data_IF_605271709434
#
_entry.id   IF_605271709434
#
_cell.length_a   1.000
_cell.length_b   1.000
_cell.length_c   1.000
_cell.angle_alpha   90.00
_cell.angle_beta   90.00
_cell.angle_gamma   90.00
#
_symmetry.space_group_name_H-M   'P 1'
#
loop_
_entity.id
_entity.type
_entity.pdbx_description
1 polymer ?
#
# COMPACT_ATOMS: atom_id res chain seq x y z
N UNK A 1 -38.29 -35.16 25.00
CA UNK A 1 -37.62 -35.30 26.25
C UNK A 1 -36.80 -33.57 26.07
N UNK A 2 -37.09 -32.74 26.57
CA UNK A 2 -36.45 -31.42 26.41
C UNK A 2 -35.45 -31.41 27.57
N UNK A 3 -33.96 -31.07 27.13
CA UNK A 3 -32.85 -30.84 27.86
C UNK A 3 -32.71 -29.30 28.29
N UNK A 4 -32.85 -28.75 28.99
CA UNK A 4 -32.60 -27.27 28.99
C UNK A 4 -31.31 -27.19 29.70
N UNK A 5 -30.22 -26.69 29.77
CA UNK A 5 -28.70 -26.07 30.22
C UNK A 5 -29.03 -24.53 30.37
N UNK A 6 -29.84 -24.48 31.85
CA UNK A 6 -29.18 -22.74 31.99
C UNK A 6 -28.21 -22.80 32.33
N UNK A 7 -26.94 -22.11 31.97
CA UNK A 7 -25.48 -21.94 32.79
C UNK A 7 -25.73 -20.47 33.26
N UNK A 8 -24.99 -20.06 34.59
CA UNK A 8 -25.20 -18.65 35.35
C UNK A 8 -24.40 -18.08 35.26
N UNK A 9 -24.88 -16.79 35.43
CA UNK A 9 -23.80 -15.61 35.42
C UNK A 9 -23.20 -15.61 36.27
N UNK A 10 -21.97 -15.06 36.14
CA UNK A 10 -20.98 -14.36 37.34
C UNK A 10 -20.02 -13.34 36.54
N UNK A 11 -20.59 -12.28 37.03
CA UNK A 11 -20.33 -10.70 37.13
C UNK A 11 -19.05 -10.93 38.20
N UNK A 12 -18.15 -10.23 37.80
CA UNK A 12 -16.85 -10.20 38.40
C UNK A 12 -16.32 -8.51 38.15
N UNK A 13 -16.88 -8.17 39.03
CA UNK A 13 -16.68 -6.54 39.22
C UNK A 13 -15.57 -5.84 39.75
N UNK A 14 -14.18 -5.81 38.99
CA UNK A 14 -13.26 -5.67 39.75
C UNK A 14 -12.55 -3.99 39.16
N UNK A 15 -13.07 -3.57 40.24
CA UNK A 15 -12.58 -1.90 40.43
C UNK A 15 -11.32 -1.74 40.81
N UNK A 16 -10.51 -1.35 39.67
CA UNK A 16 -9.17 -0.88 40.08
C UNK A 16 -8.84 0.37 40.34
N UNK A 17 -8.94 1.08 40.93
CA UNK A 17 -8.60 2.81 41.46
C UNK A 17 -6.94 2.97 41.93
N UNK A 18 -6.53 3.50 40.85
CA UNK A 18 -5.14 4.05 40.72
C UNK A 18 -5.32 5.51 40.88
N UNK A 19 -4.95 5.88 42.18
CA UNK A 19 -4.72 7.36 42.32
C UNK A 19 -3.11 7.57 41.87
N UNK A 20 -3.22 8.46 40.87
CA UNK A 20 -2.13 9.48 40.57
C UNK A 20 -2.10 10.95 40.85
N UNK A 21 -1.68 11.15 41.92
CA UNK A 21 -1.12 12.61 42.49
C UNK A 21 -0.54 13.76 40.88
N UNK A 22 -1.65 14.43 40.58
CA UNK A 22 -0.52 15.74 39.81
C UNK A 22 -0.22 16.46 40.67
N UNK A 23 1.25 17.15 40.67
CA UNK A 23 1.93 17.53 40.90
C UNK A 23 1.99 18.77 39.95
N UNK A 24 1.75 20.18 40.82
CA UNK A 24 1.94 21.36 39.57
C UNK A 24 3.46 21.38 39.01
N UNK A 25 3.98 21.23 38.23
CA UNK A 25 5.00 21.82 37.27
C UNK A 25 4.76 22.98 37.17
N UNK A 26 5.80 23.75 37.44
CA UNK A 26 6.21 25.20 37.38
C UNK A 26 5.77 25.16 35.62
N UNK A 27 5.19 26.70 35.20
CA UNK A 27 5.23 27.10 34.22
C UNK A 27 6.22 27.67 33.35
N UNK A 28 7.23 26.95 32.57
CA UNK A 28 8.04 27.75 31.84
C UNK A 28 7.68 28.56 30.73
N UNK A 29 8.30 29.21 30.39
CA UNK A 29 8.55 30.41 29.65
C UNK A 29 7.87 30.14 28.30
N UNK A 30 6.62 30.77 27.54
CA UNK A 30 6.46 30.73 26.56
C UNK A 30 7.27 31.82 25.84
N UNK A 31 7.89 31.18 24.35
CA UNK A 31 8.73 31.60 22.98
C UNK A 31 7.64 32.48 23.00
N UNK A 32 7.95 33.39 22.41
CA UNK A 32 7.51 34.77 21.42
C UNK A 32 7.17 34.33 20.23
N UNK A 33 6.01 34.21 19.01
CA UNK A 33 5.94 33.60 18.04
C UNK A 33 6.71 35.30 16.57
N UNK A 34 7.24 34.11 15.95
CA UNK A 34 8.38 34.75 15.05
C UNK A 34 7.39 34.91 13.92
N UNK A 35 7.55 36.35 13.50
CA UNK A 35 6.52 36.40 11.95
C UNK A 35 7.17 35.50 10.60
N UNK A 36 6.40 34.73 10.59
CA UNK A 36 6.53 33.68 9.44
C UNK A 36 6.21 35.10 8.33
N UNK A 37 6.83 35.33 7.22
CA UNK A 37 7.09 35.77 5.80
C UNK A 37 6.23 35.21 5.01
N UNK A 38 5.40 35.51 4.80
CA UNK A 38 4.17 34.73 3.86
C UNK A 38 4.47 35.24 2.13
N UNK A 39 5.15 33.99 1.47
CA UNK A 39 4.95 34.12 0.30
C UNK A 39 3.72 33.88 -0.38
N UNK A 40 2.76 34.77 -0.64
CA UNK A 40 1.74 34.62 -1.68
C UNK A 40 1.38 33.61 -2.46
N UNK A 41 0.61 32.43 -2.54
CA UNK A 41 0.38 31.81 -3.54
C UNK A 41 0.48 32.19 -4.41
N UNK A 42 0.58 31.89 -5.95
CA UNK A 42 0.29 32.06 -7.01
C UNK A 42 -1.10 31.27 -7.47
N UNK A 43 -1.90 31.80 -7.83
CA UNK A 43 -2.80 30.68 -8.30
C UNK A 43 -2.98 30.67 -9.26
N UNK A 44 -2.31 29.37 -9.60
CA UNK A 44 -2.75 28.81 -11.05
C UNK A 44 -4.45 28.81 -11.50
N UNK A 45 -5.08 29.33 -12.23
CA UNK A 45 -6.49 29.25 -12.55
C UNK A 45 -6.69 28.34 -13.62
N UNK A 46 -6.43 26.71 -13.68
CA UNK A 46 -7.42 25.96 -14.85
C UNK A 46 -8.57 25.92 -14.75
N UNK A 47 -9.11 26.55 -15.62
CA UNK A 47 -10.59 26.78 -15.26
C UNK A 47 -11.33 24.77 -15.66
N UNK A 48 -12.39 24.94 -14.98
CA UNK A 48 -13.02 23.48 -15.47
C UNK A 48 -13.25 22.95 -16.82
N UNK A 49 -12.77 21.84 -16.95
CA UNK A 49 -13.54 22.07 -19.00
C UNK A 49 -14.85 21.64 -18.49
N UNK A 50 -15.78 22.25 -19.63
CA UNK A 50 -17.51 22.23 -20.15
C UNK A 50 -17.77 20.85 -19.89
N UNK A 51 -18.73 21.63 -19.35
CA UNK A 51 -19.96 20.47 -18.62
C UNK A 51 -20.91 19.91 -20.34
N UNK A 52 -20.71 18.84 -21.16
CA UNK A 52 -21.15 18.76 -22.09
C UNK A 52 -22.21 17.34 -21.14
N UNK A 53 -23.51 18.31 -21.05
CA UNK A 53 -24.66 17.92 -19.82
C UNK A 53 -25.30 16.46 -21.39
N UNK A 54 -24.56 15.37 -21.06
CA UNK A 54 -25.02 13.44 -21.08
C UNK A 54 -26.42 13.17 -20.55
N UNK A 55 -27.21 13.51 -20.63
CA UNK A 55 -28.12 12.26 -20.05
C UNK A 55 -27.73 11.45 -19.20
N UNK A 56 -27.55 11.61 -17.84
CA UNK A 56 -27.24 11.00 -16.90
C UNK A 56 -28.14 9.82 -16.28
N UNK A 57 -28.79 8.82 -16.73
CA UNK A 57 -30.37 9.15 -16.24
C UNK A 57 -30.57 7.07 -17.22
N UNK A 58 -29.87 5.90 -16.50
CA UNK A 58 -30.19 4.57 -17.33
C UNK A 58 -29.68 4.43 -18.51
N UNK A 59 -28.57 2.96 -18.32
CA UNK A 59 -28.51 2.51 -19.68
C UNK A 59 -29.62 1.92 -20.00
N UNK A 60 -30.29 1.72 -21.53
CA UNK A 60 -31.69 1.12 -21.60
C UNK A 60 -32.08 -0.33 -21.60
N UNK A 61 -30.91 -0.34 -20.99
CA UNK A 61 -31.04 -2.10 -19.99
C UNK A 61 -31.59 -2.26 -19.01
N UNK A 62 -31.51 -1.17 -17.82
CA UNK A 62 -32.35 -0.94 -16.23
C UNK A 62 -31.16 -1.57 -15.51
N UNK A 63 -29.49 -1.40 -15.89
CA UNK A 63 -28.61 -1.65 -14.96
C UNK A 63 -28.29 -0.69 -14.11
N UNK A 64 -27.51 -0.64 -13.10
CA UNK A 64 -27.02 -0.12 -12.27
C UNK A 64 -25.98 0.84 -12.50
N UNK A 65 -25.95 1.75 -12.47
CA UNK A 65 -24.31 2.72 -13.49
C UNK A 65 -23.66 2.52 -12.05
N UNK A 66 -22.34 2.08 -12.44
CA UNK A 66 -21.65 1.84 -11.16
C UNK A 66 -20.63 3.49 -11.32
N UNK A 67 -20.23 4.07 -10.48
CA UNK A 67 -19.54 4.89 -10.66
C UNK A 67 -17.91 4.39 -10.09
N UNK A 68 -17.17 5.03 -10.90
CA UNK A 68 -15.57 4.30 -10.37
C UNK A 68 -14.96 5.46 -9.72
N UNK A 69 -14.41 4.65 -8.79
CA UNK A 69 -13.58 5.33 -7.29
C UNK A 69 -12.00 4.89 -7.67
N UNK A 70 -11.39 6.10 -7.98
CA UNK A 70 -9.91 6.01 -8.17
C UNK A 70 -9.64 5.50 -7.06
N UNK A 71 -9.72 6.28 -5.52
CA UNK A 71 -9.02 6.13 -4.14
C UNK A 71 -10.54 5.20 -3.35
N UNK A 72 -9.89 4.60 -2.43
CA UNK A 72 -11.22 4.04 -1.25
C UNK A 72 -10.68 4.45 -0.26
N UNK A 73 -11.27 5.03 0.83
CA UNK A 73 -10.79 5.66 1.98
C UNK A 73 -10.85 4.07 2.90
N UNK A 74 -9.47 3.93 3.14
CA UNK A 74 -8.95 2.73 3.27
C UNK A 74 -7.68 2.70 4.90
N UNK A 75 -7.75 1.79 5.84
CA UNK A 75 -7.01 1.75 7.30
C UNK A 75 -7.02 0.63 7.30
N UNK A 76 -6.31 0.35 7.92
CA UNK A 76 -5.71 -1.01 9.29
C UNK A 76 -4.10 -1.82 9.16
N UNK A 77 -4.06 -2.11 9.82
CA UNK A 77 -2.75 -2.87 10.14
C UNK A 77 -2.35 -3.93 8.77
N UNK A 78 -0.87 -3.56 9.51
CA UNK A 78 -0.27 -5.38 8.32
C UNK A 78 0.38 -5.95 8.94
N UNK A 79 0.51 -7.04 8.72
CA UNK A 79 1.48 -8.04 9.49
C UNK A 79 1.80 -9.18 8.16
N UNK A 80 3.40 -9.56 8.77
CA UNK A 80 3.55 -11.00 7.92
C UNK A 80 2.70 -12.33 7.73
N UNK A 81 2.21 -13.06 6.93
CA UNK A 81 1.60 -14.03 6.95
C UNK A 81 2.44 -15.49 7.66
N UNK A 82 1.90 -16.15 9.18
CA UNK A 82 2.81 -17.02 9.18
C UNK A 82 2.82 -18.38 8.89
N UNK A 83 2.33 -18.67 8.08
CA UNK A 83 2.63 -19.52 7.14
C UNK A 83 3.47 -19.07 6.24
N UNK A 84 3.49 -18.15 5.65
CA UNK A 84 4.65 -17.56 4.52
C UNK A 84 5.61 -16.26 4.32
N UNK A 85 6.35 -15.99 5.18
CA UNK A 85 6.73 -14.36 5.93
C UNK A 85 6.72 -13.74 4.25
N UNK A 86 6.84 -14.38 3.21
CA UNK A 86 7.34 -13.30 1.76
C UNK A 86 6.06 -12.75 2.23
N UNK A 87 5.54 -13.40 2.06
CA UNK A 87 3.83 -12.11 1.84
C UNK A 87 3.34 -11.58 3.19
N UNK A 88 2.66 -10.86 3.17
CA UNK A 88 1.95 -9.64 3.95
C UNK A 88 0.77 -9.68 3.84
N UNK A 89 -0.09 -9.65 5.11
CA UNK A 89 -1.16 -9.29 5.10
C UNK A 89 -1.79 -7.86 5.81
N UNK A 90 -3.04 -7.44 5.02
CA UNK A 90 -3.36 -6.49 5.28
C UNK A 90 -5.04 -6.41 5.78
N UNK A 91 -4.84 -5.71 6.71
CA UNK A 91 -6.57 -5.74 7.19
C UNK A 91 -7.38 -4.57 7.05
N UNK A 92 -7.71 -4.70 5.71
CA UNK A 92 -8.53 -3.44 5.07
C UNK A 92 -9.62 -3.13 5.94
N UNK A 93 -9.57 -2.01 6.25
CA UNK A 93 -10.89 -1.75 6.64
C UNK A 93 -11.38 -0.41 6.28
N UNK A 94 -12.70 -0.24 6.24
CA UNK A 94 -13.38 1.06 5.68
C UNK A 94 -13.26 2.25 6.28
N UNK A 95 -12.64 3.41 6.32
CA UNK A 95 -12.57 4.02 6.79
C UNK A 95 -13.48 5.90 6.58
N UNK A 96 -14.80 5.87 7.60
CA UNK A 96 -15.58 6.77 7.06
C UNK A 96 -15.21 8.18 7.60
N UNK A 97 -15.33 9.11 6.78
CA UNK A 97 -15.14 10.99 7.35
C UNK A 97 -15.81 11.09 8.43
N UNK A 98 -15.94 11.43 9.67
CA UNK A 98 -16.65 11.20 10.84
C UNK A 98 -17.93 10.44 11.41
N UNK A 99 -16.89 8.97 11.21
CA UNK A 99 -17.29 8.01 11.73
C UNK A 99 -18.71 7.38 11.37
N UNK A 100 -19.20 7.94 10.42
CA UNK A 100 -20.84 7.36 10.05
C UNK A 100 -20.19 6.10 8.66
N UNK A 101 -21.20 4.80 8.69
CA UNK A 101 -21.18 4.19 8.17
C UNK A 101 -21.52 4.15 6.53
N UNK A 102 -21.47 3.44 5.72
CA UNK A 102 -21.86 3.77 4.28
C UNK A 102 -23.47 3.17 4.58
N UNK A 103 -23.63 4.66 4.02
CA UNK A 103 -25.31 4.81 3.90
C UNK A 103 -26.13 3.39 3.39
N UNK A 104 -26.75 3.07 3.67
CA UNK A 104 -28.00 1.76 3.26
C UNK A 104 -28.64 2.16 1.77
N UNK A 105 -28.60 1.43 0.90
CA UNK A 105 -28.15 1.25 -0.58
C UNK A 105 -27.56 1.96 -1.37
N UNK A 106 -25.73 1.94 -0.67
CA UNK A 106 -24.91 2.13 -1.67
C UNK A 106 -24.23 0.62 -1.46
N UNK A 107 -23.59 0.56 -2.01
CA UNK A 107 -22.01 -0.68 -2.15
C UNK A 107 -21.31 -0.30 -2.97
N UNK A 108 -19.66 -0.57 -2.44
CA UNK A 108 -18.54 -0.31 -3.14
C UNK A 108 -17.97 -1.73 -3.55
N UNK A 109 -17.89 -2.17 -4.53
CA UNK A 109 -17.09 -3.32 -4.98
C UNK A 109 -15.53 -2.68 -5.23
N UNK A 110 -14.80 -3.27 -4.76
CA UNK A 110 -13.41 -3.30 -4.68
C UNK A 110 -12.55 -4.18 -6.49
N UNK A 111 -11.91 -3.17 -7.02
CA UNK A 111 -11.89 -3.27 -8.60
C UNK A 111 -10.92 -3.84 -8.72
N UNK A 112 -10.03 -3.03 -7.37
CA UNK A 112 -8.15 -3.19 -7.96
C UNK A 112 -7.47 -2.74 -6.52
N UNK A 113 -5.83 -2.94 -6.72
CA UNK A 113 -4.91 -2.29 -5.69
C UNK A 113 -4.04 -1.86 -6.52
N UNK A 114 -3.33 -0.63 -6.16
CA UNK A 114 -2.39 0.44 -6.34
C UNK A 114 -1.27 -0.25 -5.56
N UNK A 115 -0.04 -0.47 -5.86
CA UNK A 115 1.18 0.07 -5.23
C UNK A 115 1.99 1.22 -5.43
N UNK A 116 2.81 1.84 -4.43
CA UNK A 116 3.30 3.16 -4.76
C UNK A 116 4.86 2.38 -4.06
N UNK A 117 6.07 2.59 -4.55
CA UNK A 117 6.32 1.87 -5.85
C UNK A 117 5.80 0.47 -6.28
N UNK A 118 5.68 0.30 -7.25
CA UNK A 118 5.10 -1.14 -7.84
C UNK A 118 6.28 -2.31 -7.71
N UNK A 119 6.21 -2.45 -6.33
CA UNK A 119 6.89 -3.52 -5.96
C UNK A 119 6.98 -4.96 -5.42
N UNK A 120 5.40 -4.89 -5.28
CA UNK A 120 4.50 -5.78 -4.63
C UNK A 120 3.20 -6.32 -5.62
N UNK A 121 2.56 -7.25 -5.76
CA UNK A 121 1.64 -7.90 -6.55
C UNK A 121 0.46 -8.70 -5.28
N UNK A 122 -0.63 -8.30 -5.47
CA UNK A 122 -1.42 -8.75 -4.88
C UNK A 122 -1.50 -10.66 -5.46
N UNK A 123 -1.33 -11.42 -4.05
CA UNK A 123 -1.72 -12.94 -4.28
C UNK A 123 -2.91 -13.53 -3.23
N UNK A 124 -3.02 -14.75 -3.90
CA UNK A 124 -3.99 -15.35 -2.78
C UNK A 124 -3.25 -15.84 -1.42
N UNK A 125 -3.92 -15.83 -0.29
CA UNK A 125 -3.91 -15.98 0.82
C UNK A 125 -4.25 -15.38 1.91
N UNK A 126 -3.69 -15.39 2.96
CA UNK A 126 -3.76 -14.63 4.43
C UNK A 126 -4.37 -15.39 5.18
N UNK A 127 -3.71 -16.16 6.56
CA UNK A 127 -4.26 -16.98 7.50
C UNK A 127 -5.52 -15.81 8.34
N UNK A 128 -6.88 -16.06 8.26
CA UNK A 128 -8.16 -15.34 8.68
C UNK A 128 -9.49 -15.94 8.47
N UNK A 129 -10.01 -15.00 8.87
CA UNK A 129 -11.59 -15.65 8.35
C UNK A 129 -12.43 -14.50 7.68
N UNK A 130 -11.55 -13.54 7.26
CA UNK A 130 -11.69 -12.20 6.72
C UNK A 130 -12.10 -12.49 5.23
N UNK A 131 -12.66 -12.24 4.49
CA UNK A 131 -12.50 -12.23 3.01
C UNK A 131 -11.68 -11.72 2.34
N UNK A 132 -11.29 -12.13 1.05
CA UNK A 132 -10.43 -11.55 0.31
C UNK A 132 -10.83 -10.27 -0.88
N UNK A 133 -10.30 -8.80 -0.36
CA UNK A 133 -10.28 -7.72 -0.73
C UNK A 133 -11.02 -7.43 -2.42
N UNK A 134 -10.39 -8.25 -3.61
CA UNK A 134 -10.26 -8.04 -4.75
C UNK A 134 -11.58 -8.72 -4.72
N UNK A 135 -12.62 -7.51 -5.73
CA UNK A 135 -14.07 -8.38 -5.41
C UNK A 135 -14.81 -8.01 -4.18
N UNK A 136 -14.28 -7.67 -2.92
CA UNK A 136 -15.22 -7.98 -1.93
C UNK A 136 -16.21 -6.40 -2.01
N UNK A 137 -17.45 -6.54 -1.69
CA UNK A 137 -18.36 -5.11 -1.76
C UNK A 137 -18.14 -4.77 -0.25
N UNK A 138 -17.96 -3.19 -0.14
CA UNK A 138 -18.39 -3.02 1.22
C UNK A 138 -19.61 -2.30 1.69
N UNK A 139 -20.14 -2.46 2.43
CA UNK A 139 -21.61 -2.01 2.75
C UNK A 139 -21.90 -1.96 4.03
N UNK A 140 -23.02 -1.35 4.77
CA UNK A 140 -23.32 -1.07 5.93
C UNK A 140 -23.22 -2.21 7.12
N UNK A 141 -22.95 -3.24 6.57
CA UNK A 141 -22.71 -4.93 7.11
C UNK A 141 -21.29 -5.19 7.15
N UNK A 142 -20.83 -5.40 6.22
CA UNK A 142 -19.32 -6.19 5.42
C UNK A 142 -18.31 -4.80 5.52
N UNK A 143 -17.39 -4.32 6.42
CA UNK A 143 -16.04 -2.99 6.42
C UNK A 143 -15.06 -3.57 6.33
N UNK A 144 -14.80 -4.43 6.44
CA UNK A 144 -13.55 -5.28 6.40
C UNK A 144 -12.89 -6.30 5.08
N UNK A 145 -12.22 -6.51 4.99
CA UNK A 145 -11.80 -7.48 4.28
C UNK A 145 -9.82 -7.98 4.18
N UNK A 146 -9.49 -8.73 3.52
CA UNK A 146 -7.92 -9.00 3.72
C UNK A 146 -7.06 -9.07 2.64
N UNK A 147 -6.02 -8.17 1.95
CA UNK A 147 -5.43 -8.31 1.21
C UNK A 147 -3.78 -8.81 1.32
N UNK A 148 -3.66 -10.31 0.56
CA UNK A 148 -2.90 -10.87 0.83
C UNK A 148 -1.99 -10.33 -0.77
N UNK A 149 -0.84 -9.92 0.01
CA UNK A 149 0.30 -9.09 -0.86
C UNK A 149 2.37 -9.56 -0.68
N UNK A 150 2.71 -9.99 -2.13
CA UNK A 150 4.07 -10.23 -2.13
C UNK A 150 4.74 -9.34 -2.33
N UNK A 151 6.12 -9.77 -2.49
CA UNK A 151 6.86 -9.03 -3.01
C UNK A 151 7.09 -9.57 -4.80
N UNK A 152 6.91 -8.62 -5.58
CA UNK A 152 7.21 -9.21 -6.90
C UNK A 152 8.40 -9.03 -7.85
N UNK A 153 9.59 -9.60 -6.82
CA UNK A 153 10.89 -9.14 -7.36
C UNK A 153 11.79 -8.11 -7.90
N UNK A 154 10.93 -7.21 -7.91
CA UNK A 154 11.03 -5.72 -8.59
C UNK A 154 12.50 -5.44 -7.95
N UNK A 155 13.65 -4.87 -8.43
CA UNK A 155 14.85 -3.74 -7.73
C UNK A 155 13.96 -2.62 -7.34
N UNK A 156 14.39 -2.63 -6.22
CA UNK A 156 14.20 -1.14 -5.61
C UNK A 156 15.58 -0.49 -4.46
N UNK A 157 15.47 0.43 -4.36
CA UNK A 157 16.60 1.20 -2.63
C UNK A 157 15.47 1.71 -2.14
N UNK A 158 15.47 0.61 -0.75
CA UNK A 158 14.62 1.06 -0.31
C UNK A 158 15.24 2.44 0.98
N UNK A 159 14.14 3.72 0.08
CA UNK A 159 14.44 4.87 0.89
C UNK A 159 14.13 4.62 2.25
N UNK A 160 15.65 5.72 2.85
CA UNK A 160 14.42 5.97 4.68
C UNK A 160 14.12 6.41 5.25
N UNK A 161 12.79 7.37 3.71
CA UNK A 161 11.97 8.55 4.03
C UNK A 161 10.49 7.93 4.00
N UNK A 162 10.58 6.74 2.93
CA UNK A 162 8.95 6.76 2.15
C UNK A 162 8.71 5.09 2.53
N UNK A 163 7.77 4.44 3.20
CA UNK A 163 7.50 3.25 2.98
C UNK A 163 6.77 3.04 2.03
N UNK A 164 6.69 1.98 1.31
CA UNK A 164 5.68 1.31 0.56
C UNK A 164 4.76 1.45 0.63
N UNK A 165 3.38 1.94 -0.21
CA UNK A 165 2.07 1.81 0.28
C UNK A 165 1.14 1.10 -0.98
N UNK A 166 0.12 0.65 -0.38
CA UNK A 166 -0.96 0.27 -1.40
C UNK A 166 -2.58 1.23 -0.79
N UNK A 167 -2.69 1.47 -1.84
CA UNK A 167 -4.26 2.20 -2.48
C UNK A 167 -5.09 1.14 -2.99
N UNK A 168 -6.28 1.16 -2.81
CA UNK A 168 -7.69 0.22 -3.60
C UNK A 168 -8.35 1.05 -4.06
N UNK A 169 -8.80 0.48 -5.36
CA UNK A 169 -9.75 1.04 -6.38
C UNK A 169 -10.98 0.34 -6.65
N UNK A 170 -12.17 1.42 -6.64
CA UNK A 170 -13.49 0.16 -6.51
C UNK A 170 -14.43 1.17 -7.14
N UNK A 171 -15.73 0.59 -7.10
CA UNK A 171 -16.92 1.28 -7.95
C UNK A 171 -17.65 1.54 -7.00
N UNK A 172 -18.29 2.38 -6.87
CA UNK A 172 -19.62 2.55 -6.05
C UNK A 172 -20.94 1.89 -7.06
N UNK A 173 -22.21 1.56 -6.32
CA UNK A 173 -23.00 1.13 -7.23
C UNK A 173 -24.31 1.98 -6.13
N UNK A 174 -25.46 2.63 -6.10
CA UNK A 174 -26.43 3.18 -5.91
C UNK A 174 -27.98 2.37 -6.10
N UNK A 175 -28.51 1.86 -5.04
CA UNK A 175 -29.87 1.81 -5.84
C UNK A 175 -30.89 2.95 -5.91
N UNK A 176 -30.06 3.80 -5.39
CA UNK A 176 -30.63 5.53 -6.27
C UNK A 176 -29.86 5.91 -7.15
N UNK A 177 -29.43 6.04 -8.12
CA UNK A 177 -27.70 7.11 -7.91
C UNK A 177 -28.28 8.25 -8.21
N UNK A 178 -29.39 8.87 -8.80
CA UNK A 178 -29.63 10.43 -8.79
C UNK A 178 -29.82 11.18 -7.87
N UNK A 179 -29.77 9.60 -6.27
CA UNK A 179 -30.29 10.49 -4.90
C UNK A 179 -29.11 11.68 -4.55
N UNK A 180 -29.27 12.81 -3.74
CA UNK A 180 -27.63 13.66 -3.03
C UNK A 180 -27.51 12.58 -1.84
N UNK A 181 -27.62 11.94 -1.54
CA UNK A 181 -27.16 10.82 -0.56
C UNK A 181 -26.45 10.21 -1.50
N UNK A 182 -26.41 9.31 -2.36
CA UNK A 182 -25.03 8.78 -3.54
C UNK A 182 -24.34 9.58 -3.82
N UNK A 183 -24.92 11.06 -4.31
CA UNK A 183 -23.97 11.56 -4.65
C UNK A 183 -22.58 12.80 -3.60
N UNK A 184 -23.46 12.47 -2.41
CA UNK A 184 -22.89 13.58 -1.19
C UNK A 184 -21.49 12.33 -0.74
N UNK A 185 -22.32 11.18 -0.92
CA UNK A 185 -20.87 9.94 -0.52
C UNK A 185 -19.94 10.00 -1.46
N UNK A 186 -20.11 9.79 -2.60
CA UNK A 186 -19.13 9.35 -3.94
C UNK A 186 -18.27 10.62 -3.66
N UNK A 187 -18.41 12.08 -3.27
CA UNK A 187 -17.81 13.25 -3.44
C UNK A 187 -16.92 12.94 -2.17
N UNK A 188 -17.55 12.64 -1.19
CA UNK A 188 -16.90 12.84 0.08
C UNK A 188 -15.80 11.40 0.24
N UNK A 189 -15.77 10.43 -0.22
CA UNK A 189 -15.11 9.28 -0.97
C UNK A 189 -13.61 9.49 -1.50
N UNK A 190 -14.11 10.40 -2.61
CA UNK A 190 -12.77 11.27 -3.31
C UNK A 190 -12.32 12.06 -2.73
N UNK A 191 -12.99 13.37 -1.80
CA UNK A 191 -12.29 13.69 -1.08
C UNK A 191 -11.65 13.51 0.10
N UNK A 192 -11.37 11.97 0.15
CA UNK A 192 -10.63 11.44 1.64
C UNK A 192 -9.33 11.48 1.67
N UNK A 193 -8.58 12.02 2.87
CA UNK A 193 -7.30 11.63 2.43
C UNK A 193 -6.61 10.89 2.67
N UNK A 194 -7.11 9.82 3.25
CA UNK A 194 -6.90 8.86 3.46
C UNK A 194 -6.70 7.34 2.83
N UNK A 195 -6.02 7.67 1.77
CA UNK A 195 -6.43 6.53 0.60
C UNK A 195 -5.55 5.60 0.51
N UNK A 196 -4.45 5.32 1.61
CA UNK A 196 -3.32 4.30 1.33
C UNK A 196 -2.91 3.80 2.82
N UNK A 197 -2.63 2.45 2.83
CA UNK A 197 -1.55 1.65 3.64
C UNK A 197 -0.04 1.63 3.75
N UNK A 198 0.42 2.18 4.64
CA UNK A 198 1.95 1.55 4.61
C UNK A 198 1.83 0.00 4.54
N UNK A 199 2.85 -0.02 4.07
CA UNK A 199 3.63 -1.60 3.72
C UNK A 199 4.79 -1.61 4.36
N UNK A 200 5.41 -3.02 4.73
CA UNK A 200 6.86 -2.98 4.89
C UNK A 200 7.52 -3.31 3.59
N UNK A 201 8.59 -3.14 3.26
CA UNK A 201 9.24 -3.39 2.48
C UNK A 201 9.67 -5.03 2.35
N UNK A 202 9.48 -5.76 1.08
CA UNK A 202 9.53 -7.39 0.81
C UNK A 202 11.23 -7.55 1.02
N UNK A 203 11.28 -8.71 1.30
CA UNK A 203 12.45 -9.14 2.20
C UNK A 203 13.78 -9.16 1.08
N UNK A 204 12.95 -9.65 -0.11
CA UNK A 204 13.99 -10.11 -1.12
C UNK A 204 13.88 -8.63 -2.15
N UNK A 205 14.93 -7.69 -2.48
CA UNK A 205 14.93 -6.83 -3.34
C UNK A 205 15.90 -7.28 -4.01
N UNK A 206 15.78 -6.87 -5.37
CA UNK A 206 17.09 -6.89 -6.21
C UNK A 206 17.70 -6.20 -6.11
N UNK A 207 18.78 -5.95 -5.72
CA UNK A 207 19.97 -5.53 -5.96
C UNK A 207 20.14 -4.60 -6.53
N UNK A 208 20.17 -3.30 -6.37
CA UNK A 208 21.18 -2.43 -8.04
C UNK A 208 22.01 -3.56 -8.40
N UNK A 209 22.35 -4.10 -9.48
CA UNK A 209 23.27 -3.70 -9.75
C UNK A 209 24.38 -2.77 -10.21
N UNK A 210 25.28 -2.71 -9.38
CA UNK A 210 26.46 -1.48 -9.23
C UNK A 210 26.73 -1.71 -10.95
N UNK A 211 26.92 -1.81 -12.85
CA UNK A 211 27.39 -2.03 -13.69
C UNK A 211 28.44 -0.84 -13.57
N UNK A 212 28.99 -0.11 -12.37
CA UNK A 212 30.05 0.38 -12.34
C UNK A 212 31.28 0.54 -12.89
N UNK A 213 30.93 0.25 -14.57
CA UNK A 213 31.71 0.59 -15.66
C UNK A 213 33.06 1.94 -15.16
N UNK A 214 33.57 1.75 -14.12
CA UNK A 214 34.81 2.61 -13.85
C UNK A 214 35.77 2.27 -14.41
N UNK A 215 35.56 2.28 -16.23
CA UNK A 215 37.22 2.63 -16.81
C UNK A 215 37.49 3.39 -16.16
N UNK A 216 38.59 3.16 -15.80
CA UNK A 216 39.95 4.10 -15.02
C UNK A 216 41.34 3.15 -14.99
N UNK A 217 41.40 1.52 -15.62
CA UNK A 217 42.95 1.45 -15.80
C UNK A 217 43.55 2.38 -16.54
N UNK A 218 44.08 3.62 -16.42
CA UNK A 218 45.02 4.17 -17.22
C UNK A 218 46.49 2.73 -17.25
N UNK A 219 46.88 2.47 -17.88
CA UNK A 219 47.66 1.12 -18.29
C UNK A 219 49.27 2.45 -18.34
N UNK A 220 49.51 2.24 -16.55
CA UNK A 220 51.05 2.58 -17.07
C UNK A 220 51.94 1.63 -17.59
N UNK A 221 52.09 2.40 -18.51
CA UNK A 221 53.89 1.78 -19.53
C UNK A 221 54.89 1.94 -18.92
N UNK A 222 55.22 1.66 -18.32
CA UNK A 222 56.84 2.22 -17.45
C UNK A 222 57.67 0.66 -18.10
N UNK A 223 58.71 0.80 -18.94
CA UNK A 223 59.89 0.42 -18.99
C UNK A 223 60.28 -1.34 -18.65
N UNK A 224 60.89 -2.02 -19.83
CA UNK A 224 61.17 -3.00 -19.60
C UNK A 224 62.29 -2.84 -20.46
N UNK A 225 63.83 -2.75 -20.18
CA UNK A 225 64.88 -2.85 -21.35
C UNK A 225 65.38 -4.52 -21.26
N UNK A 226 65.87 -4.29 -22.63
CA UNK A 226 66.34 -5.43 -23.18
C UNK A 226 67.51 -6.43 -22.77
N UNK A 227 67.14 -7.82 -23.29
CA UNK A 227 68.30 -8.49 -23.34
C UNK A 227 67.87 -9.99 -22.32
N UNK A 228 68.02 -11.12 -22.65
CA UNK A 228 69.16 -11.83 -23.83
C UNK A 228 68.80 -13.18 -24.13
N UNK A 229 68.89 -13.57 -25.28
CA UNK A 229 69.41 -14.71 -25.99
C UNK A 229 68.56 -15.88 -26.34
N UNK A 230 68.17 -16.64 -27.41
CA UNK A 230 67.38 -17.56 -27.61
C UNK A 230 68.39 -19.05 -27.44
N UNK A 231 67.09 -19.86 -26.79
CA UNK A 231 67.78 -21.36 -26.63
C UNK A 231 66.57 -22.29 -27.20
N UNK A 232 67.08 -23.02 -28.67
CA UNK A 232 66.30 -24.05 -29.62
C UNK A 232 66.40 -25.06 -28.45
N UNK A 233 65.13 -25.19 -27.81
CA UNK A 233 65.21 -26.93 -27.71
C UNK A 233 64.12 -27.71 -28.26
N UNK A 234 64.46 -28.43 -29.29
CA UNK A 234 63.50 -29.28 -30.26
C UNK A 234 63.17 -30.33 -29.20
N UNK A 235 62.30 -30.93 -29.19
CA UNK A 235 61.65 -32.41 -28.87
C UNK A 235 60.56 -32.79 -29.52
N UNK A 236 60.37 -34.11 -30.50
CA UNK A 236 59.85 -34.42 -31.20
C UNK A 236 58.04 -34.71 -31.03
N UNK A 237 56.97 -34.79 -32.12
CA UNK A 237 55.74 -35.97 -31.51
C UNK A 237 55.80 -36.99 -31.12
N UNK A 238 54.80 -37.46 -30.24
CA UNK A 238 54.96 -38.90 -30.02
C UNK A 238 53.09 -39.02 -30.25
N UNK A 239 53.34 -39.32 -31.33
CA UNK A 239 51.78 -41.03 -31.79
C UNK A 239 51.39 -41.54 -30.67
N UNK A 240 50.13 -40.88 -30.65
CA UNK A 240 49.79 -41.81 -29.69
C UNK A 240 47.99 -42.39 -29.42
N UNK A 241 47.55 -42.96 -30.68
CA UNK A 241 46.49 -43.25 -31.45
C UNK A 241 46.36 -44.83 -30.48
N UNK A 242 44.92 -44.55 -29.46
CA UNK A 242 44.46 -45.78 -28.32
C UNK A 242 42.96 -45.44 -28.25
N UNK A 243 42.40 -47.28 -28.95
CA UNK A 243 41.14 -46.96 -28.81
C UNK A 243 40.06 -46.73 -28.02
#
# INVERSE_FOLDING_TARGET
>A
MRVSTLWAIAVAALTITVFAGCAPSAAEPEPEPTPFSTAAPTAATSAPPPDDGGDEGRDEDGEAIAIELPHLPIGGPHAPDPADPARQCVDVNWITQGGEPIPGGIAITVTGAHFSPPIFDVVDGCAGSAPACLGHVFDAAALNCVLAVAGNGAVFVADQGTPPTVSLTGSAECDAPDSAECSAFVEGVQADPNVAISLEYPADGGTPTDDGTSIDETPTVEDAPEGETPTDDITPPDDGTGE
#
